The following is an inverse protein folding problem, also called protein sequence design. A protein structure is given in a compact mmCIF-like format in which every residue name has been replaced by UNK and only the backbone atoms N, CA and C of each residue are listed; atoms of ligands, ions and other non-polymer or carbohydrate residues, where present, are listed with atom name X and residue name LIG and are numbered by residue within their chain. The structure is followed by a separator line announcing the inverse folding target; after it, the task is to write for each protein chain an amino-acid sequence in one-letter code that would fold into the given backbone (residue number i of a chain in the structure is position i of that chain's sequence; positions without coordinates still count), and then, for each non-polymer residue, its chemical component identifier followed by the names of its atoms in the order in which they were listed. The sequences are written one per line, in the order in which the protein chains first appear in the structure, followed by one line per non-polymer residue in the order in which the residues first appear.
data_IF_780716582990
#
_entry.id   IF_780716582990
#
_cell.length_a   1.000
_cell.length_b   1.000
_cell.length_c   1.000
_cell.angle_alpha   90.00
_cell.angle_beta   90.00
_cell.angle_gamma   90.00
#
_symmetry.space_group_name_H-M   'P 1'
#
loop_
_entity.id
_entity.type
_entity.pdbx_description
1 polymer ?
#
# COMPACT_ATOMS: atom_id res chain seq x y z
N UNK A 1 -2.68 51.36 -53.11
CA UNK A 1 -1.61 50.58 -52.68
C UNK A 1 -2.61 49.29 -51.72
N UNK A 2 -1.75 48.10 -52.27
CA UNK A 2 -2.68 46.90 -51.02
C UNK A 2 -2.13 47.00 -49.90
N UNK A 3 -2.82 46.21 -49.09
CA UNK A 3 -2.37 46.18 -48.15
C UNK A 3 -2.53 44.51 -47.34
N UNK A 4 -2.83 43.69 -47.93
CA UNK A 4 -2.89 42.22 -47.26
C UNK A 4 -2.19 41.97 -45.74
N UNK A 5 -3.07 41.13 -45.56
CA UNK A 5 -1.81 39.70 -44.47
C UNK A 5 -1.61 40.73 -43.25
N UNK A 6 -1.93 39.50 -41.86
CA UNK A 6 -2.09 38.43 -41.61
C UNK A 6 -3.13 37.71 -40.00
N UNK A 7 -4.18 37.27 -40.34
CA UNK A 7 -4.44 36.64 -38.96
C UNK A 7 -3.99 35.74 -38.36
N UNK A 8 -3.61 36.26 -37.18
CA UNK A 8 -2.14 35.25 -36.47
C UNK A 8 -3.22 33.78 -35.53
N UNK A 9 -3.26 32.98 -36.18
CA UNK A 9 -3.94 31.90 -35.48
C UNK A 9 -2.86 31.18 -34.45
N UNK A 10 -3.50 31.38 -33.12
CA UNK A 10 -2.59 30.92 -32.18
C UNK A 10 -3.31 29.44 -31.45
N UNK A 11 -2.59 28.35 -32.57
CA UNK A 11 -2.97 26.89 -32.20
C UNK A 11 -2.51 26.65 -30.61
N UNK A 12 -3.27 26.17 -29.94
CA UNK A 12 -3.75 26.24 -28.46
C UNK A 12 -3.59 24.13 -28.27
N UNK A 13 -2.01 24.09 -28.40
CA UNK A 13 -2.17 22.62 -28.30
C UNK A 13 -1.84 22.26 -26.68
N UNK A 14 -3.20 22.58 -26.26
CA UNK A 14 -3.05 21.69 -24.87
C UNK A 14 -2.72 20.56 -24.79
N UNK A 15 -1.73 20.25 -23.88
CA UNK A 15 -0.51 18.84 -23.70
C UNK A 15 -1.87 18.36 -22.73
N UNK A 16 -2.66 17.76 -23.56
CA UNK A 16 -3.54 16.64 -22.07
C UNK A 16 -2.28 16.25 -22.01
N UNK A 17 -2.52 16.31 -20.15
CA UNK A 17 -1.72 15.04 -19.52
C UNK A 17 -2.57 14.22 -18.90
N UNK A 18 -2.62 13.19 -20.04
CA UNK A 18 -3.13 11.96 -19.56
C UNK A 18 -2.15 11.32 -19.14
N UNK A 19 -2.19 11.58 -18.01
CA UNK A 19 -1.70 10.25 -16.62
C UNK A 19 -2.42 9.16 -16.60
N UNK A 20 -1.13 8.22 -16.72
CA UNK A 20 -1.38 7.16 -17.31
C UNK A 20 -2.81 6.76 -15.82
N UNK A 21 -3.97 5.91 -16.51
CA UNK A 21 -4.77 5.20 -15.10
C UNK A 21 -4.09 4.59 -14.22
N UNK A 22 -4.01 4.85 -12.68
CA UNK A 22 -3.32 4.21 -11.81
C UNK A 22 -3.86 2.82 -11.48
N UNK A 23 -5.38 2.93 -11.69
CA UNK A 23 -5.63 1.18 -11.58
C UNK A 23 -5.40 -0.07 -12.70
N UNK A 24 -4.79 0.26 -14.00
CA UNK A 24 -4.18 -0.48 -14.99
C UNK A 24 -2.84 -0.75 -14.88
N UNK A 25 -2.94 -1.66 -14.88
CA UNK A 25 -1.24 -2.37 -14.75
C UNK A 25 -0.64 -2.68 -15.83
N UNK A 26 -0.04 -1.76 -16.72
CA UNK A 26 0.85 -1.75 -17.74
C UNK A 26 2.48 -1.83 -17.70
N UNK A 27 2.82 -1.81 -16.52
CA UNK A 27 4.38 -2.05 -16.15
C UNK A 27 4.80 -3.29 -15.14
N UNK A 28 5.74 -3.79 -14.58
CA UNK A 28 5.68 -4.11 -13.10
C UNK A 28 5.89 -3.56 -12.37
N UNK A 29 5.40 -3.67 -11.35
CA UNK A 29 5.29 -2.72 -10.54
C UNK A 29 5.07 -3.43 -8.96
N UNK A 30 5.16 -2.73 -7.96
CA UNK A 30 5.10 -3.19 -6.56
C UNK A 30 3.93 -2.77 -6.19
N UNK A 31 3.17 -3.42 -6.22
CA UNK A 31 1.49 -3.46 -5.66
C UNK A 31 1.28 -2.79 -3.87
N UNK A 32 1.82 -3.89 -3.16
CA UNK A 32 1.73 -3.19 -1.63
C UNK A 32 2.91 -4.74 -1.59
N UNK A 33 3.41 -3.56 -0.28
CA UNK A 33 4.05 -4.70 0.77
C UNK A 33 3.63 -5.22 2.26
N UNK A 34 3.20 -6.01 2.76
CA UNK A 34 2.91 -6.10 4.07
C UNK A 34 4.09 -6.81 4.76
N UNK A 35 3.73 -6.56 6.57
CA UNK A 35 4.75 -6.99 7.06
C UNK A 35 4.02 -7.58 8.59
N UNK A 36 4.61 -8.69 8.99
CA UNK A 36 3.69 -9.64 9.82
C UNK A 36 4.44 -9.80 11.15
N UNK A 37 4.57 -9.18 12.11
CA UNK A 37 3.61 -8.25 12.48
C UNK A 37 3.85 -6.97 11.94
N UNK A 38 2.81 -5.75 12.06
CA UNK A 38 3.30 -4.48 11.20
C UNK A 38 3.54 -3.46 12.24
N UNK A 39 3.56 -3.91 13.57
CA UNK A 39 3.94 -3.24 14.38
C UNK A 39 4.50 -3.95 15.38
N UNK A 40 5.02 -3.40 16.54
CA UNK A 40 6.01 -4.03 17.83
C UNK A 40 5.99 -2.78 18.50
N UNK A 41 5.01 -3.96 19.89
CA UNK A 41 5.19 -3.34 21.62
C UNK A 41 6.53 -3.17 21.64
N UNK A 42 7.14 -2.34 22.13
CA UNK A 42 8.24 -2.34 22.66
C UNK A 42 8.96 -1.54 23.68
N UNK A 43 9.45 -2.52 25.27
CA UNK A 43 10.05 -1.80 26.31
C UNK A 43 11.10 -0.71 26.18
N UNK A 44 11.87 -0.76 27.09
CA UNK A 44 12.91 -0.07 27.45
C UNK A 44 14.11 -1.02 27.08
N UNK A 45 14.10 -2.00 27.10
CA UNK A 45 14.83 -3.39 26.93
C UNK A 45 14.44 -3.51 25.48
N UNK A 46 15.79 -3.45 24.58
CA UNK A 46 15.14 -3.90 23.18
C UNK A 46 15.58 -5.84 22.78
N UNK A 47 14.78 -6.24 22.33
CA UNK A 47 15.28 -7.75 21.89
C UNK A 47 16.26 -7.30 20.67
N UNK A 48 17.94 -8.62 20.99
CA UNK A 48 18.73 -8.15 19.99
C UNK A 48 18.29 -8.31 18.69
N UNK A 49 17.47 -8.76 18.09
CA UNK A 49 16.54 -8.95 16.75
C UNK A 49 15.19 -8.97 17.11
N UNK A 50 14.34 -8.46 15.59
CA UNK A 50 12.93 -8.47 15.30
C UNK A 50 12.52 -9.03 14.43
N UNK A 51 11.83 -10.08 14.12
CA UNK A 51 11.27 -10.89 12.79
C UNK A 51 9.93 -10.53 12.37
N UNK A 52 10.79 -10.54 11.20
CA UNK A 52 9.17 -9.53 10.42
C UNK A 52 8.78 -10.52 9.45
N UNK A 53 7.57 -11.23 9.59
CA UNK A 53 7.06 -11.71 7.46
C UNK A 53 6.93 -10.71 6.73
N UNK A 54 7.65 -10.93 5.57
CA UNK A 54 7.70 -9.52 4.66
C UNK A 54 6.44 -10.41 3.30
N UNK A 55 5.79 -9.83 3.27
CA UNK A 55 4.78 -10.23 1.85
C UNK A 55 4.79 -9.15 0.71
N UNK A 56 5.61 -9.10 -0.05
CA UNK A 56 5.02 -8.70 -1.34
C UNK A 56 4.71 -8.93 -2.80
N UNK A 57 3.95 -7.97 -3.19
CA UNK A 57 2.60 -8.12 -4.03
C UNK A 57 3.64 -7.46 -5.83
N UNK A 58 3.73 -8.06 -6.08
CA UNK A 58 4.45 -7.55 -7.79
C UNK A 58 3.50 -7.69 -8.58
N UNK A 59 2.69 -6.65 -9.24
CA UNK A 59 1.69 -6.46 -10.48
C UNK A 59 2.59 -6.51 -11.80
N UNK A 60 2.41 -7.28 -12.36
CA UNK A 60 2.63 -6.79 -14.03
C UNK A 60 1.65 -7.44 -15.59
N UNK A 61 1.63 -6.94 -16.44
CA UNK A 61 0.98 -7.39 -17.21
C UNK A 61 0.80 -8.77 -17.46
N UNK A 62 -0.23 -9.59 -18.02
CA UNK A 62 -0.30 -11.21 -18.61
C UNK A 62 0.60 -11.44 -19.74
N UNK A 63 1.38 -10.60 -20.49
CA UNK A 63 2.28 -10.63 -21.57
C UNK A 63 3.39 -10.73 -21.47
N UNK A 64 3.49 -9.78 -19.85
CA UNK A 64 5.22 -9.89 -18.95
C UNK A 64 5.25 -11.08 -17.89
N UNK A 65 5.00 -12.20 -18.35
CA UNK A 65 5.22 -13.63 -17.42
C UNK A 65 6.50 -13.69 -17.81
N UNK A 66 7.53 -13.04 -16.70
CA UNK A 66 9.08 -13.64 -17.25
C UNK A 66 9.36 -14.98 -16.34
N UNK A 67 9.98 -15.69 -17.17
CA UNK A 67 10.35 -17.25 -16.91
C UNK A 67 10.95 -17.08 -15.47
N UNK A 68 12.17 -16.39 -15.67
CA UNK A 68 12.94 -16.01 -14.42
C UNK A 68 12.82 -15.02 -13.13
N UNK A 69 13.16 -15.23 -12.53
CA UNK A 69 12.50 -14.64 -10.97
C UNK A 69 14.00 -13.21 -11.33
N UNK A 70 13.44 -12.00 -10.68
CA UNK A 70 14.31 -10.92 -10.13
C UNK A 70 14.93 -10.96 -8.89
N UNK A 71 16.09 -10.06 -9.19
CA UNK A 71 16.68 -10.44 -7.71
C UNK A 71 15.81 -9.10 -7.16
N UNK A 72 15.26 -9.04 -5.54
CA UNK A 72 15.08 -8.27 -4.71
C UNK A 72 16.06 -8.46 -3.24
N UNK A 73 16.17 -7.25 -2.69
CA UNK A 73 16.92 -6.41 -2.01
C UNK A 73 15.85 -6.31 -0.92
N UNK A 74 16.33 -6.51 0.35
CA UNK A 74 15.35 -5.46 1.26
C UNK A 74 16.07 -4.57 2.30
N UNK A 75 16.64 -3.09 2.36
CA UNK A 75 17.59 -2.79 2.93
C UNK A 75 16.61 -1.46 3.94
N UNK A 76 17.38 -1.20 4.92
CA UNK A 76 17.12 0.05 5.76
C UNK A 76 18.45 1.08 5.44
N UNK A 77 17.80 2.21 5.50
CA UNK A 77 18.48 3.40 5.70
C UNK A 77 17.57 4.80 6.50
N UNK A 78 18.29 5.82 6.88
CA UNK A 78 17.38 7.21 7.03
C UNK A 78 17.12 7.96 5.65
N UNK A 79 15.88 7.44 6.16
CA UNK A 79 14.47 7.89 5.00
C UNK A 79 14.06 9.03 5.57
N UNK A 80 13.84 10.32 4.35
CA UNK A 80 13.65 11.33 4.85
C UNK A 80 12.44 12.01 3.79
N UNK A 81 12.05 12.80 4.17
CA UNK A 81 10.36 13.37 2.93
C UNK A 81 11.26 14.07 1.52
N UNK A 82 12.49 14.41 1.79
CA UNK A 82 13.50 14.58 0.71
C UNK A 82 14.01 13.60 -0.27
N UNK A 83 14.69 12.54 0.29
CA UNK A 83 14.94 11.58 0.07
C UNK A 83 14.45 10.05 0.47
N UNK A 84 13.04 9.65 -0.39
CA UNK A 84 12.84 8.66 -0.02
C UNK A 84 13.06 7.32 -0.58
N UNK A 85 14.45 7.67 -1.02
CA UNK A 85 15.57 6.11 -1.34
C UNK A 85 16.62 6.28 -0.26
N UNK A 86 16.96 4.91 -0.11
CA UNK A 86 17.92 4.39 0.42
C UNK A 86 19.37 5.28 -0.95
N UNK A 87 19.16 5.76 -1.90
CA UNK A 87 20.10 5.97 -3.48
C UNK A 87 21.11 7.26 -2.57
N UNK A 88 21.98 6.79 -2.84
CA UNK A 88 23.71 7.91 -2.39
C UNK A 88 23.73 8.30 -0.82
N UNK A 89 22.99 6.97 0.05
CA UNK A 89 22.83 6.97 1.49
C UNK A 89 24.09 4.93 1.41
N UNK A 90 24.53 5.38 3.25
CA UNK A 90 24.30 4.48 3.80
C UNK A 90 23.45 3.85 4.31
N UNK A 91 23.62 2.19 3.45
CA UNK A 91 22.19 1.65 3.62
C UNK A 91 22.64 0.14 4.13
N UNK A 92 21.77 -0.13 5.45
CA UNK A 92 22.23 -2.17 5.87
C UNK A 92 21.08 -2.69 5.07
N UNK A 93 21.69 -3.68 4.24
CA UNK A 93 21.31 -4.59 3.50
C UNK A 93 20.47 -5.69 4.44
N UNK A 94 19.64 -5.60 4.84
CA UNK A 94 18.92 -6.96 5.60
C UNK A 94 18.50 -7.88 4.96
N UNK A 95 17.78 -7.74 3.84
CA UNK A 95 17.27 -9.44 3.27
C UNK A 95 18.12 -9.08 1.56
N UNK A 96 18.00 -10.09 1.07
CA UNK A 96 18.76 -10.62 -0.46
C UNK A 96 17.44 -12.12 -0.49
N UNK A 97 16.77 -11.77 -1.66
CA UNK A 97 16.37 -12.81 -2.37
C UNK A 97 15.63 -12.80 -3.98
N UNK A 98 14.69 -13.94 -4.19
CA UNK A 98 14.53 -14.75 -5.93
C UNK A 98 12.44 -13.88 -5.47
N UNK A 99 12.23 -12.85 -6.69
CA UNK A 99 11.51 -12.57 -6.25
C UNK A 99 10.58 -12.76 -7.91
N UNK A 100 9.43 -12.57 -8.24
CA UNK A 100 8.26 -12.84 -9.00
C UNK A 100 7.36 -12.33 -9.02
N UNK A 101 6.76 -12.14 -10.28
CA UNK A 101 4.91 -11.70 -10.58
C UNK A 101 4.39 -12.50 -9.68
N UNK A 102 3.55 -11.44 -8.74
CA UNK A 102 2.58 -12.13 -7.31
C UNK A 102 3.07 -12.12 -5.98
N UNK A 103 2.82 -12.77 -5.39
CA UNK A 103 2.86 -12.68 -4.19
C UNK A 103 4.05 -13.00 -3.56
N UNK A 104 4.97 -12.76 -3.05
CA UNK A 104 6.56 -13.39 -2.36
C UNK A 104 6.34 -13.02 -0.60
N UNK A 105 7.11 -14.08 -0.35
CA UNK A 105 6.92 -14.44 0.80
C UNK A 105 8.36 -14.47 1.32
N UNK A 106 8.85 -13.39 2.46
CA UNK A 106 10.03 -13.56 2.94
C UNK A 106 9.96 -13.10 4.21
N UNK A 107 11.31 -13.81 5.39
CA UNK A 107 11.66 -13.77 7.01
C UNK A 107 12.75 -12.31 6.55
N UNK A 108 12.62 -11.10 7.60
CA UNK A 108 13.14 -10.02 7.42
C UNK A 108 13.73 -10.27 9.04
N UNK A 109 14.98 -9.67 9.34
CA UNK A 109 15.32 -9.78 10.59
C UNK A 109 15.65 -8.42 10.76
N UNK A 110 15.67 -7.20 11.72
CA UNK A 110 15.53 -6.21 11.98
C UNK A 110 16.56 -6.33 13.60
N UNK A 111 17.91 -5.68 13.72
CA UNK A 111 18.60 -5.84 14.77
C UNK A 111 17.91 -4.57 15.50
N UNK A 112 18.20 -4.91 16.65
CA UNK A 112 18.10 -3.45 17.78
C UNK A 112 18.91 -2.43 17.16
N UNK A 113 19.91 -2.37 16.91
CA UNK A 113 20.71 -1.00 17.22
C UNK A 113 19.82 -0.54 15.93
N UNK A 114 19.02 -0.89 14.64
CA UNK A 114 18.47 0.04 13.80
C UNK A 114 17.32 0.49 14.44
N UNK A 115 16.76 -0.41 15.50
CA UNK A 115 15.73 0.46 16.17
C UNK A 115 16.25 1.75 17.32
N UNK A 116 17.06 1.52 17.64
CA UNK A 116 17.98 2.29 18.56
C UNK A 116 18.45 3.48 17.79
N UNK A 117 18.85 3.36 16.58
CA UNK A 117 19.42 4.42 15.70
C UNK A 117 17.81 5.36 15.31
N UNK A 118 17.07 4.67 15.24
CA UNK A 118 15.63 5.68 14.40
C UNK A 118 14.88 5.93 16.01
N UNK A 119 15.41 5.63 17.08
CA UNK A 119 14.81 6.82 18.20
C UNK A 119 15.65 7.10 18.80
N UNK A 120 17.15 6.94 18.62
CA UNK A 120 17.56 8.37 18.69
C UNK A 120 17.32 9.71 17.73
N UNK A 121 16.59 9.27 16.51
CA UNK A 121 16.48 10.64 15.73
C UNK A 121 15.42 11.16 15.87
N UNK A 122 14.37 10.27 16.47
CA UNK A 122 12.94 10.78 16.81
C UNK A 122 12.52 11.92 18.23
N UNK A 123 12.76 12.82 18.20
CA UNK A 123 12.87 13.84 19.35
C UNK A 123 11.51 13.63 20.51
N UNK A 124 10.47 13.11 19.72
CA UNK A 124 9.33 12.67 20.39
C UNK A 124 9.79 11.53 22.04
N UNK A 125 10.93 10.40 21.45
CA UNK A 125 11.04 9.57 22.24
C UNK A 125 10.90 9.59 23.38
N UNK A 126 10.67 8.89 24.05
CA UNK A 126 10.56 9.09 25.12
C UNK A 126 9.35 9.92 26.23
N UNK A 127 9.03 10.82 25.15
CA UNK A 127 8.31 11.50 26.00
C UNK A 127 6.56 11.24 26.28
N UNK A 128 5.72 11.35 27.06
CA UNK A 128 4.05 11.01 27.26
C UNK A 128 3.62 11.01 26.31
N UNK A 129 3.97 11.89 25.17
CA UNK A 129 2.98 12.02 24.15
C UNK A 129 3.95 11.26 22.93
N UNK A 130 4.05 10.45 23.14
CA UNK A 130 5.20 9.52 22.29
C UNK A 130 4.30 8.17 21.50
N UNK A 131 4.04 8.21 20.21
CA UNK A 131 3.08 7.49 19.69
C UNK A 131 4.10 5.86 19.21
N UNK A 132 4.92 6.19 19.16
CA UNK A 132 6.66 5.19 18.26
C UNK A 132 6.94 5.59 17.31
N UNK A 133 7.53 4.54 16.87
CA UNK A 133 8.67 5.00 15.71
C UNK A 133 8.78 4.20 14.69
N UNK A 134 8.71 4.78 13.30
CA UNK A 134 9.06 4.21 12.40
C UNK A 134 10.33 3.37 11.93
N UNK A 135 10.45 2.33 11.65
CA UNK A 135 11.95 2.03 10.74
C UNK A 135 11.29 1.41 9.69
N UNK A 136 11.96 2.12 8.66
CA UNK A 136 11.07 2.13 6.75
C UNK A 136 12.51 0.99 6.28
N UNK A 137 11.41 -0.01 5.82
CA UNK A 137 12.27 -0.87 5.00
C UNK A 137 12.16 -0.29 3.61
N UNK A 138 13.50 -0.50 2.80
CA UNK A 138 12.62 -0.16 1.15
C UNK A 138 13.27 -1.52 0.76
N UNK A 139 12.26 -2.20 -0.54
CA UNK A 139 12.66 -3.19 -1.19
C UNK A 139 12.82 -2.62 -2.50
N UNK A 140 13.80 -3.35 -2.83
CA UNK A 140 14.01 -2.65 -4.16
C UNK A 140 14.45 -4.12 -5.02
N UNK A 141 13.47 -4.48 -6.12
CA UNK A 141 13.62 -4.89 -7.47
C UNK A 141 15.02 -4.43 -8.55
N UNK A 142 16.13 -4.98 -8.10
CA UNK A 142 17.37 -4.54 -8.84
C UNK A 142 17.37 -4.69 -10.70
N UNK A 143 16.64 -5.54 -10.81
CA UNK A 143 17.22 -5.60 -12.61
C UNK A 143 16.03 -4.52 -13.31
N UNK A 144 15.06 -4.01 -12.44
CA UNK A 144 14.00 -3.12 -12.90
C UNK A 144 14.38 -1.60 -12.45
N UNK A 145 15.23 -1.34 -11.30
CA UNK A 145 15.23 -0.40 -10.76
C UNK A 145 13.70 0.28 -10.09
N UNK A 146 13.00 -0.55 -9.98
CA UNK A 146 11.80 -0.68 -8.96
C UNK A 146 11.67 -0.47 -7.84
N UNK A 147 11.60 0.55 -6.45
CA UNK A 147 11.41 0.43 -5.11
C UNK A 147 10.00 0.47 -4.45
N UNK A 148 9.91 0.14 -3.43
CA UNK A 148 9.04 0.53 -2.56
C UNK A 148 8.92 -0.07 -1.01
N UNK A 149 8.53 1.27 -0.67
CA UNK A 149 8.37 1.25 0.88
C UNK A 149 7.43 0.40 2.00
N UNK A 150 7.83 0.15 2.91
CA UNK A 150 7.45 -0.27 4.15
C UNK A 150 7.68 0.40 5.65
N UNK A 151 6.85 0.52 6.45
CA UNK A 151 7.63 0.67 7.75
C UNK A 151 6.99 -0.17 8.35
N UNK A 152 7.41 -0.77 9.53
CA UNK A 152 7.89 -1.67 10.64
C UNK A 152 7.44 0.01 11.37
N UNK A 153 6.19 -0.47 12.45
CA UNK A 153 6.28 0.29 13.94
C UNK A 153 6.50 0.03 15.12
N UNK A 154 7.76 0.48 15.84
CA UNK A 154 7.86 0.31 17.01
C UNK A 154 7.51 1.19 18.18
N UNK A 155 6.54 0.66 18.69
CA UNK A 155 6.01 1.69 19.88
C UNK A 155 6.04 0.95 21.17
N UNK A 156 6.12 2.04 22.10
CA UNK A 156 5.63 2.20 23.51
C UNK A 156 4.93 1.35 24.11
N UNK A 157 4.28 0.59 25.25
CA UNK A 157 2.99 0.18 25.72
C UNK A 157 2.58 1.31 26.56
N UNK A 158 1.85 2.45 25.87
CA UNK A 158 1.88 3.90 26.42
C UNK A 158 0.75 4.69 25.43
N UNK A 159 -0.03 4.28 25.72
CA UNK A 159 -0.85 3.57 27.65
C UNK A 159 -0.85 2.38 27.53
N UNK A 160 -0.69 2.04 29.36
CA UNK A 160 -0.42 0.63 29.42
C UNK A 160 -1.56 -0.11 29.34
N UNK A 161 -1.29 -1.55 28.47
CA UNK A 161 -2.31 -2.59 28.28
C UNK A 161 -2.71 -2.21 26.53
N UNK A 162 -1.99 -0.98 25.62
CA UNK A 162 -2.01 -0.90 24.35
C UNK A 162 -1.50 -1.95 24.11
N UNK A 163 -2.15 -2.24 22.63
CA UNK A 163 -1.80 -3.68 21.97
C UNK A 163 -1.60 -3.04 20.55
N UNK A 164 -0.16 -3.86 20.07
CA UNK A 164 0.27 -3.70 18.58
C UNK A 164 -0.94 -3.75 17.82
N UNK A 165 -0.40 -2.93 16.55
CA UNK A 165 -1.36 -2.85 15.60
C UNK A 165 -1.39 -4.42 14.81
N UNK A 166 -2.42 -4.80 13.94
CA UNK A 166 -2.24 -5.69 12.78
C UNK A 166 -2.81 -5.76 11.48
N UNK A 167 -2.39 -6.17 11.08
CA UNK A 167 -2.79 -6.36 9.88
C UNK A 167 -4.68 -6.47 9.32
N UNK A 168 -5.30 -5.47 8.43
CA UNK A 168 -6.24 -5.84 8.22
C UNK A 168 -6.48 -7.24 7.62
N UNK A 169 -7.92 -7.39 7.32
CA UNK A 169 -7.91 -8.86 6.80
C UNK A 169 -9.37 -8.37 5.62
N UNK A 170 -8.91 -8.92 4.23
CA UNK A 170 -9.98 -8.60 3.69
C UNK A 170 -10.99 -10.35 3.77
N UNK A 171 -12.46 -9.93 4.05
CA UNK A 171 -13.34 -11.21 4.10
C UNK A 171 -13.43 -11.97 3.30
N UNK A 172 -13.98 -11.37 2.12
CA UNK A 172 -14.21 -11.54 0.87
C UNK A 172 -14.44 -10.65 -0.09
N UNK A 173 -14.35 -11.21 -1.71
CA UNK A 173 -14.72 -9.91 -2.74
C UNK A 173 -15.79 -10.28 -3.23
N UNK A 174 -16.68 -9.34 -3.78
CA UNK A 174 -17.83 -9.73 -4.67
C UNK A 174 -18.00 -8.96 -5.89
N UNK A 175 -18.53 -9.26 -6.45
CA UNK A 175 -19.03 -8.95 -8.15
C UNK A 175 -20.59 -8.78 -8.32
N UNK A 176 -21.25 -8.03 -8.44
CA UNK A 176 -22.42 -7.16 -8.48
C UNK A 176 -22.93 -8.01 -6.95
N UNK A 177 -22.78 -7.71 -6.27
CA UNK A 177 -23.24 -8.16 -4.70
C UNK A 177 -23.22 -9.56 -4.37
N UNK A 178 -22.56 -9.91 -5.58
CA UNK A 178 -22.30 -11.62 -5.12
C UNK A 178 -20.94 -11.90 -4.74
N UNK A 179 -20.87 -12.89 -4.02
CA UNK A 179 -18.99 -13.51 -3.29
C UNK A 179 -18.69 -14.42 -4.76
N UNK A 180 -16.96 -14.14 -5.04
CA UNK A 180 -16.62 -14.82 -5.96
C UNK A 180 -16.77 -15.90 -5.97
N UNK A 181 -16.66 -16.56 -6.90
CA UNK A 181 -15.88 -18.01 -6.89
C UNK A 181 -15.33 -18.83 -7.53
N UNK A 182 -13.94 -19.20 -7.87
CA UNK A 182 -13.43 -19.40 -8.91
C UNK A 182 -13.49 -20.94 -9.19
N UNK A 183 -13.26 -20.64 -10.44
CA UNK A 183 -13.09 -20.34 -11.68
C UNK A 183 -13.59 -19.51 -12.14
N UNK A 184 -13.17 -17.69 -12.34
CA UNK A 184 -14.23 -16.88 -12.65
C UNK A 184 -14.53 -16.19 -14.20
N UNK A 185 -15.43 -16.05 -14.79
CA UNK A 185 -15.84 -15.97 -15.80
C UNK A 185 -16.54 -14.44 -15.98
N UNK A 186 -16.23 -13.60 -16.59
CA UNK A 186 -17.03 -12.29 -17.26
C UNK A 186 -17.15 -11.96 -18.62
N UNK A 187 -18.46 -11.69 -18.99
CA UNK A 187 -18.74 -11.31 -19.77
C UNK A 187 -18.40 -9.85 -20.59
N UNK A 188 -17.40 -9.92 -21.35
CA UNK A 188 -17.48 -8.04 -22.34
C UNK A 188 -18.21 -7.41 -22.12
N UNK A 189 -19.24 -7.79 -22.25
CA UNK A 189 -20.55 -6.47 -22.73
C UNK A 189 -20.98 -5.90 -21.62
N UNK A 190 -20.63 -5.49 -20.74
CA UNK A 190 -21.32 -5.22 -19.70
C UNK A 190 -19.56 -4.74 -18.49
N UNK A 191 -20.46 -3.78 -17.55
CA UNK A 191 -19.24 -3.35 -16.67
C UNK A 191 -19.47 -4.07 -15.53
N UNK A 192 -19.16 -4.36 -13.88
CA UNK A 192 -19.00 -5.42 -12.99
C UNK A 192 -18.46 -4.10 -12.01
N UNK A 193 -19.83 -4.25 -10.65
CA UNK A 193 -19.03 -3.58 -9.54
C UNK A 193 -18.71 -4.44 -9.22
N UNK A 194 -16.96 -4.03 -8.18
CA UNK A 194 -16.38 -4.80 -7.66
C UNK A 194 -16.80 -4.01 -6.21
N UNK A 195 -16.87 -5.35 -4.89
CA UNK A 195 -16.90 -4.96 -3.79
C UNK A 195 -16.12 -5.61 -3.01
N UNK A 196 -14.99 -4.64 -2.19
CA UNK A 196 -14.19 -5.35 -1.13
C UNK A 196 -14.74 -5.35 0.02
N UNK A 197 -15.01 -6.67 0.87
CA UNK A 197 -15.67 -6.72 2.34
C UNK A 197 -14.32 -6.74 3.35
N UNK A 198 -13.90 -6.36 3.87
CA UNK A 198 -13.17 -6.13 5.12
C UNK A 198 -14.17 -6.90 6.07
N UNK A 199 -12.97 -7.76 6.67
CA UNK A 199 -13.14 -8.17 8.72
C UNK A 199 -13.77 -7.34 9.26
N UNK A 200 -14.88 -7.58 10.03
CA UNK A 200 -15.00 -6.66 11.39
C UNK A 200 -14.44 -5.98 12.06
N UNK A 201 -13.48 -7.22 12.27
CA UNK A 201 -12.24 -6.58 13.37
C UNK A 201 -11.09 -5.66 12.51
N UNK A 202 -10.83 -5.57 11.12
CA UNK A 202 -9.87 -4.84 10.25
C UNK A 202 -9.58 -3.46 10.58
N UNK A 203 -10.99 -2.98 10.79
CA UNK A 203 -10.79 -1.25 11.72
C UNK A 203 -11.24 -1.43 13.47
N UNK A 204 -9.50 -1.28 14.13
CA UNK A 204 -8.84 -1.12 15.43
C UNK A 204 -9.40 0.08 15.77
N UNK A 205 -9.78 0.64 17.01
CA UNK A 205 -9.77 1.30 17.71
C UNK A 205 -8.75 1.35 18.58
N UNK A 206 -7.58 2.24 18.64
CA UNK A 206 -6.32 2.52 19.11
C UNK A 206 -6.40 3.48 19.91
N UNK A 207 -5.72 3.70 21.13
CA UNK A 207 -5.70 4.31 22.01
C UNK A 207 -4.40 5.29 22.06
N UNK A 208 -4.47 6.13 22.07
CA UNK A 208 -3.00 7.45 21.46
C UNK A 208 -2.95 8.16 23.27
N UNK A 209 -1.45 8.39 23.47
CA UNK A 209 -1.18 9.16 24.59
C UNK A 209 -1.84 10.61 24.76
N UNK A 210 -2.57 11.73 24.98
CA UNK A 210 -2.68 12.90 24.76
C UNK A 210 -1.70 13.62 24.26
N UNK A 211 -2.18 13.91 23.02
CA UNK A 211 -0.99 15.27 22.74
C UNK A 211 -1.35 16.20 23.17
N UNK A 212 -0.20 16.91 23.65
CA UNK A 212 0.60 18.11 24.78
C UNK A 212 -0.53 19.39 24.89
N UNK A 213 -1.33 19.81 25.47
CA UNK A 213 -0.86 19.33 27.11
C UNK A 213 -1.17 17.74 27.05
N UNK A 214 -0.91 17.16 28.47
CA UNK A 214 -0.83 15.90 29.31
C UNK A 214 -2.35 15.86 29.65
N UNK A 215 -3.04 15.37 28.75
CA UNK A 215 -4.90 15.20 29.07
C UNK A 215 -5.14 13.97 28.79
N UNK A 216 -6.31 13.28 28.93
CA UNK A 216 -6.97 12.14 28.95
C UNK A 216 -6.34 11.54 27.35
N UNK A 217 -6.45 10.26 27.50
CA UNK A 217 -6.10 9.28 26.13
C UNK A 217 -6.92 9.56 25.03
N UNK A 218 -6.64 9.28 23.73
CA UNK A 218 -7.12 9.60 22.76
C UNK A 218 -7.61 8.62 21.55
N UNK A 219 -8.69 7.80 21.87
CA UNK A 219 -9.56 6.90 21.12
C UNK A 219 -9.25 7.32 19.56
N UNK A 220 -8.41 6.92 18.78
CA UNK A 220 -8.92 6.69 17.44
C UNK A 220 -9.01 5.66 16.82
N UNK A 221 -10.20 5.53 15.80
CA UNK A 221 -10.46 4.62 15.16
C UNK A 221 -9.71 4.23 13.60
N UNK A 222 -9.00 3.46 13.36
CA UNK A 222 -8.56 3.43 12.03
C UNK A 222 -9.78 3.74 10.85
N UNK A 223 -9.29 4.16 9.62
CA UNK A 223 -9.69 4.16 8.47
C UNK A 223 -9.32 3.08 7.58
N UNK A 224 -10.17 2.82 6.53
CA UNK A 224 -9.71 1.40 5.50
C UNK A 224 -9.82 2.54 4.50
N UNK A 225 -8.84 2.38 3.42
CA UNK A 225 -8.62 2.68 2.19
C UNK A 225 -8.14 1.11 1.11
N UNK A 226 -8.94 1.19 0.23
CA UNK A 226 -9.21 -0.20 -0.61
C UNK A 226 -8.38 0.73 -2.01
N UNK A 227 -7.22 0.13 -2.65
CA UNK A 227 -6.76 0.37 -3.95
C UNK A 227 -7.46 -0.74 -4.74
N UNK A 228 -7.69 -0.50 -6.02
CA UNK A 228 -8.20 -1.70 -6.87
C UNK A 228 -7.05 -1.45 -8.36
N UNK A 229 -6.88 -2.90 -8.93
CA UNK A 229 -5.99 -2.67 -9.88
C UNK A 229 -6.45 -4.32 -10.75
N UNK A 230 -6.05 -3.90 -12.14
CA UNK A 230 -6.35 -5.32 -13.28
C UNK A 230 -5.37 -4.53 -14.11
N UNK A 231 -4.78 -5.54 -14.78
CA UNK A 231 -4.02 -5.93 -16.11
C UNK A 231 -4.35 -5.42 -16.98
N UNK A 232 -5.84 -5.29 -17.28
CA UNK A 232 -6.38 -4.89 -18.28
C UNK A 232 -7.76 -4.65 -18.12
N UNK A 233 -8.61 -3.77 -18.78
CA UNK A 233 -9.23 -2.23 -18.49
C UNK A 233 -9.57 -1.71 -17.18
N UNK A 234 -10.02 -0.93 -16.69
CA UNK A 234 -9.82 -0.04 -16.08
C UNK A 234 -10.92 0.21 -14.75
N UNK A 235 -10.83 0.86 -13.49
CA UNK A 235 -11.68 0.74 -12.26
C UNK A 235 -12.30 2.36 -12.73
N UNK A 236 -13.48 3.03 -12.62
CA UNK A 236 -14.06 4.02 -11.96
C UNK A 236 -12.90 4.75 -11.15
N UNK A 237 -12.69 4.14 -10.29
CA UNK A 237 -12.39 4.77 -8.29
C UNK A 237 -11.53 3.55 -8.35
N UNK A 238 -9.98 3.75 -8.66
CA UNK A 238 -8.61 3.19 -8.61
C UNK A 238 -8.33 2.72 -7.30
N UNK A 239 -9.01 4.06 -6.17
CA UNK A 239 -8.75 3.99 -4.18
C UNK A 239 -10.22 4.79 -4.00
N UNK A 240 -10.90 3.47 -3.05
CA UNK A 240 -11.84 3.81 -1.94
C UNK A 240 -11.57 4.19 -0.68
N UNK A 241 -11.68 5.15 0.20
CA UNK A 241 -11.41 5.01 1.38
C UNK A 241 -12.38 5.95 2.70
N UNK A 242 -12.69 5.56 3.76
CA UNK A 242 -13.59 6.26 4.47
C UNK A 242 -12.82 7.42 5.38
N UNK A 243 -11.23 7.15 4.62
CA UNK A 243 -10.52 8.38 5.57
C UNK A 243 -11.41 9.82 6.08
N UNK A 244 -11.45 10.44 7.16
CA UNK A 244 -12.19 11.50 7.73
C UNK A 244 -11.08 12.88 6.92
N UNK A 245 -11.88 13.64 6.54
CA UNK A 245 -10.37 14.90 6.28
C UNK A 245 -9.87 15.29 7.16
N UNK A 246 -10.57 15.24 8.80
CA UNK A 246 -9.37 15.57 9.91
C UNK A 246 -8.86 14.20 10.45
N UNK A 247 -7.83 13.73 10.51
CA UNK A 247 -7.42 12.41 11.04
C UNK A 247 -7.90 12.04 12.72
N UNK A 248 -8.49 12.97 13.22
CA UNK A 248 -8.89 12.73 14.48
C UNK A 248 -10.51 12.92 14.38
N UNK A 249 -11.01 12.55 13.87
CA UNK A 249 -12.92 12.26 13.14
C UNK A 249 -12.46 11.13 13.53
N UNK A 250 -14.04 10.72 13.38
CA UNK A 250 -14.42 9.31 13.24
C UNK A 250 -14.26 8.88 10.99
N UNK A 251 -13.98 7.77 11.13
CA UNK A 251 -14.20 7.87 9.93
C UNK A 251 -15.51 7.40 9.55
N UNK A 252 -15.77 7.78 8.22
CA UNK A 252 -16.85 7.93 7.19
C UNK A 252 -17.64 6.57 7.46
N UNK A 253 -18.73 6.78 8.47
CA UNK A 253 -19.54 6.07 8.01
C UNK A 253 -20.67 5.37 7.11
N UNK A 254 -20.75 3.78 6.88
CA UNK A 254 -21.39 3.69 5.49
C UNK A 254 -20.57 3.21 4.35
N UNK A 255 -19.64 4.13 3.98
CA UNK A 255 -18.71 3.80 2.64
C UNK A 255 -18.50 2.33 2.54
N UNK A 256 -18.88 2.15 1.37
CA UNK A 256 -18.78 0.89 0.61
C UNK A 256 -17.17 1.11 -0.31
N UNK A 257 -16.35 -0.06 0.03
CA UNK A 257 -15.57 -0.30 -0.55
C UNK A 257 -15.77 -0.77 -2.26
N UNK A 258 -16.11 -0.10 -3.23
CA UNK A 258 -16.75 -0.27 -4.34
C UNK A 258 -15.95 0.24 -5.44
N UNK A 259 -15.88 -0.44 -6.88
CA UNK A 259 -15.45 0.37 -8.43
C UNK A 259 -15.88 -0.39 -9.16
N UNK A 260 -16.61 0.50 -10.10
CA UNK A 260 -16.39 -0.29 -11.30
C UNK A 260 -15.82 0.04 -12.07
N UNK A 261 -15.21 -1.61 -12.43
CA UNK A 261 -14.40 -2.37 -13.62
C UNK A 261 -15.60 -2.45 -14.88
N UNK A 262 -14.37 -1.87 -15.86
CA UNK A 262 -15.04 -2.42 -17.04
C UNK A 262 -13.76 -2.85 -18.53
N UNK A 263 -14.04 -3.18 -19.33
CA UNK A 263 -12.99 -3.61 -20.27
C UNK A 263 -13.31 -2.72 -22.06
N UNK A 264 -12.78 -2.16 -22.22
CA UNK A 264 -12.64 -1.78 -23.63
C UNK A 264 -11.91 -2.73 -24.59
N UNK A 265 -10.43 -3.21 -24.43
CA UNK A 265 -9.95 -4.03 -25.61
C UNK A 265 -10.96 -5.65 -25.72
N UNK A 266 -10.82 -5.53 -27.15
CA UNK A 266 -11.55 -6.76 -27.73
C UNK A 266 -11.17 -8.45 -27.54
N UNK A 267 -9.21 -7.90 -27.44
CA UNK A 267 -8.56 -9.50 -27.42
C UNK A 267 -8.14 -9.91 -26.70
N UNK A 268 -8.49 -9.72 -25.28
CA UNK A 268 -8.06 -9.43 -23.98
C UNK A 268 -8.82 -10.95 -23.54
N UNK A 269 -7.95 -12.12 -23.51
CA UNK A 269 -9.09 -13.23 -23.31
C UNK A 269 -8.84 -13.68 -21.50
N UNK A 270 -8.40 -12.94 -20.59
CA UNK A 270 -7.90 -13.18 -19.31
C UNK A 270 -7.10 -11.64 -18.45
N UNK A 271 -7.91 -11.32 -16.91
CA UNK A 271 -7.51 -10.03 -16.49
C UNK A 271 -7.20 -10.86 -15.48
N UNK A 272 -6.01 -10.46 -14.73
CA UNK A 272 -5.93 -10.64 -13.68
C UNK A 272 -6.43 -9.27 -12.59
N UNK A 273 -6.95 -9.10 -11.82
CA UNK A 273 -7.05 -8.16 -10.89
C UNK A 273 -6.73 -8.33 -9.23
N UNK A 274 -6.18 -7.09 -8.68
CA UNK A 274 -5.36 -7.51 -7.42
C UNK A 274 -5.84 -5.88 -6.68
N UNK A 275 -6.39 -6.48 -5.57
CA UNK A 275 -6.85 -5.37 -4.23
C UNK A 275 -6.29 -5.25 -3.19
N UNK A 276 -5.97 -4.37 -2.87
CA UNK A 276 -4.99 -3.84 -1.48
C UNK A 276 -6.11 -2.88 -0.59
N UNK A 277 -5.74 -3.45 0.91
CA UNK A 277 -6.36 -2.79 1.59
C UNK A 277 -5.57 -2.36 2.35
N UNK A 278 -5.50 -0.97 3.34
CA UNK A 278 -4.55 -0.95 4.22
C UNK A 278 -5.48 0.49 4.98
N UNK A 279 -5.09 -0.09 6.07
CA UNK A 279 -5.49 0.42 7.74
C UNK A 279 -4.83 2.40 7.91
N UNK A 280 -4.40 2.67 6.93
CA UNK A 280 -3.79 3.80 7.67
C UNK A 280 -2.35 3.99 8.57
N UNK A 281 -2.75 3.03 9.08
CA UNK A 281 -1.42 2.92 10.30
C UNK A 281 -0.24 1.59 10.34
N UNK A 282 0.05 0.92 8.68
CA UNK A 282 1.18 0.31 8.34
C UNK A 282 0.57 -1.02 8.27
N UNK A 283 -0.94 -1.08 8.73
CA UNK A 283 -1.14 -2.54 7.78
C UNK A 283 -1.66 -3.20 6.68
N UNK A 284 -1.46 -3.94 6.23
CA UNK A 284 -1.93 -3.83 4.28
C UNK A 284 -2.33 -5.50 4.44
N UNK A 285 -3.45 -5.13 3.78
CA UNK A 285 -3.60 -6.82 3.34
C UNK A 285 -4.07 -6.66 1.68
N UNK A 286 -3.80 -8.22 1.31
CA UNK A 286 -3.94 -7.92 -0.25
C UNK A 286 -4.59 -9.27 -0.69
N UNK A 287 -5.71 -9.12 -2.05
CA UNK A 287 -6.20 -10.71 -2.60
C UNK A 287 -6.08 -10.27 -4.14
N UNK A 288 -5.45 -11.00 -4.56
CA UNK A 288 -5.80 -11.33 -5.96
C UNK A 288 -6.31 -12.56 -6.88
N UNK A 289 -6.66 -12.24 -8.20
CA UNK A 289 -7.40 -13.77 -8.84
C UNK A 289 -7.28 -13.10 -9.96
N UNK A 290 -8.15 -14.54 -10.83
CA UNK A 290 -7.60 -14.11 -12.16
C UNK A 290 -9.22 -14.66 -12.94
N UNK A 291 -9.72 -13.92 -14.23
CA UNK A 291 -11.02 -13.99 -14.50
C UNK A 291 -10.45 -13.80 -15.89
N UNK A 292 -11.23 -15.03 -16.97
CA UNK A 292 -11.77 -15.28 -17.63
C UNK A 292 -12.77 -14.62 -18.50
N UNK A 293 -12.38 -13.65 -19.60
CA UNK A 293 -13.16 -12.58 -20.53
C UNK A 293 -13.92 -13.39 -21.99
N UNK A 294 -15.15 -13.57 -21.81
CA UNK A 294 -15.80 -14.30 -22.58
C UNK A 294 -16.38 -13.30 -23.69
#
# INVERSE_FOLDING_TARGET
MKKSLIALGFLMFSCSTNFEDPSLVQDLRILAIRTEPCEFIVGKDLDDYYFVNMSLLLGAPSYLVLDEPFTCVVRHCDITRESPTCEGKTSLELRRFKCRVGNNTISVYIPKEVVQEVQLQDPTYGTPVHSGVAVWLEVVVLDKNLFGLKSVLFSPENPKGRKANQNPVIERIQIDGVPITLPLKLPRNRPFLFEVVPSSDSKETKVFPALNPPGEPVSVTEFLTVSFYSDAGAFSDWQVSDKPQNIFEQPTSGVKFQSTWQIQDTDTKSVRFWFVLDDGSGGVAFSSFEADID
#
